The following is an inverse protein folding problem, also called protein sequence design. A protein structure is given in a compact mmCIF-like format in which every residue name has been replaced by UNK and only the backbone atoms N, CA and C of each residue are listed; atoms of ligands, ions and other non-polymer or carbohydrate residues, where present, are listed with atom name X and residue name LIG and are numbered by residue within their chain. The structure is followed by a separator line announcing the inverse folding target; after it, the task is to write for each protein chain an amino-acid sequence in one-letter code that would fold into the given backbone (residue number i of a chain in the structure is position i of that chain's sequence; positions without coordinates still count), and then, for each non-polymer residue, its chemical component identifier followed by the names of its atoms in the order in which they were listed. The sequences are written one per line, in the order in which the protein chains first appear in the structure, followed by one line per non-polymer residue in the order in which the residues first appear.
data_IF_482940222537
#
_entry.id   IF_482940222537
#
_cell.length_a   1.000
_cell.length_b   1.000
_cell.length_c   1.000
_cell.angle_alpha   90.00
_cell.angle_beta   90.00
_cell.angle_gamma   90.00
#
_symmetry.space_group_name_H-M   'P 1'
#
loop_
_entity.id
_entity.type
_entity.pdbx_description
1 polymer ?
#
# COMPACT_ATOMS: atom_id res chain seq x y z
N UNK A 1 -47.90 6.40 16.33
CA UNK A 1 -48.31 6.49 14.71
C UNK A 1 -47.78 8.08 13.99
N UNK A 2 -46.53 7.87 14.06
CA UNK A 2 -45.35 7.33 13.04
C UNK A 2 -44.28 8.27 13.08
N UNK A 3 -43.01 8.04 12.95
CA UNK A 3 -41.92 8.37 13.01
C UNK A 3 -40.32 7.87 13.48
N UNK A 4 -40.71 6.53 12.77
CA UNK A 4 -39.40 5.84 13.10
C UNK A 4 -39.38 5.42 11.23
N UNK A 5 -38.52 6.10 9.96
CA UNK A 5 -38.45 5.86 9.17
C UNK A 5 -37.29 6.64 8.18
N UNK A 6 -36.53 7.32 8.30
CA UNK A 6 -35.62 8.08 8.26
C UNK A 6 -33.91 7.46 7.86
N UNK A 7 -33.62 6.40 8.76
CA UNK A 7 -32.47 5.92 9.08
C UNK A 7 -31.48 5.14 8.57
N UNK A 8 -32.84 4.58 7.18
CA UNK A 8 -31.77 3.53 6.58
C UNK A 8 -31.84 3.57 5.14
N UNK A 9 -32.08 4.72 4.73
CA UNK A 9 -32.05 4.91 3.19
C UNK A 9 -30.18 4.68 2.58
N UNK A 10 -29.19 5.13 3.17
CA UNK A 10 -28.41 4.80 2.89
C UNK A 10 -27.57 3.70 2.91
N UNK A 11 -27.53 2.91 3.49
CA UNK A 11 -27.33 1.07 3.16
C UNK A 11 -27.94 0.70 2.32
N UNK A 12 -28.83 1.43 1.48
CA UNK A 12 -29.72 0.48 0.49
C UNK A 12 -29.52 1.07 -0.75
N UNK A 13 -28.42 2.41 -0.85
CA UNK A 13 -28.50 2.74 -1.68
C UNK A 13 -27.77 1.42 -2.87
N UNK A 14 -28.70 1.21 -3.86
CA UNK A 14 -28.34 0.42 -5.54
C UNK A 14 -26.46 1.03 -5.96
N UNK A 15 -26.19 1.85 -5.52
CA UNK A 15 -24.78 2.39 -5.94
C UNK A 15 -23.58 2.01 -5.00
N UNK A 16 -24.32 1.93 -3.45
CA UNK A 16 -23.37 1.14 -2.05
C UNK A 16 -23.37 -0.25 -2.18
N UNK A 17 -24.13 -0.88 -2.79
CA UNK A 17 -24.79 -2.52 -2.96
C UNK A 17 -23.38 -3.01 -3.88
N UNK A 18 -23.61 -1.90 -5.08
CA UNK A 18 -22.76 -2.72 -6.10
C UNK A 18 -21.57 -2.19 -6.04
N UNK A 19 -20.73 -0.93 -5.07
CA UNK A 19 -19.79 -0.64 -4.68
C UNK A 19 -18.76 -1.76 -4.14
N UNK A 20 -19.44 -2.58 -3.16
CA UNK A 20 -19.56 -3.48 -1.96
C UNK A 20 -19.25 -4.75 -2.85
N UNK A 21 -20.07 -4.80 -3.65
CA UNK A 21 -19.91 -6.37 -5.05
C UNK A 21 -18.50 -5.90 -5.53
N UNK A 22 -18.30 -5.25 -5.86
CA UNK A 22 -16.76 -4.98 -7.01
C UNK A 22 -15.52 -4.96 -5.69
N UNK A 23 -16.49 -4.58 -5.00
CA UNK A 23 -14.54 -4.87 -3.86
C UNK A 23 -14.76 -5.88 -3.42
N UNK A 24 -15.61 -7.02 -3.30
CA UNK A 24 -16.01 -8.57 -2.62
C UNK A 24 -14.64 -8.90 -4.05
N UNK A 25 -15.41 -8.53 -5.09
CA UNK A 25 -14.85 -9.17 -6.82
C UNK A 25 -13.35 -8.83 -6.94
N UNK A 26 -12.64 -7.77 -6.53
CA UNK A 26 -11.65 -7.39 -6.10
C UNK A 26 -10.49 -8.27 -5.71
N UNK A 27 -10.69 -8.17 -4.64
CA UNK A 27 -10.20 -8.72 -4.02
C UNK A 27 -10.19 -10.53 -3.52
N UNK A 28 -11.00 -11.03 -4.56
CA UNK A 28 -11.43 -12.65 -5.05
C UNK A 28 -10.69 -12.81 -6.20
N UNK A 29 -10.33 -11.74 -6.93
CA UNK A 29 -10.14 -12.23 -8.49
C UNK A 29 -8.71 -11.44 -8.86
N UNK A 30 -7.97 -11.38 -7.95
CA UNK A 30 -6.70 -11.33 -8.08
C UNK A 30 -6.11 -9.54 -8.04
N UNK A 31 -7.02 -8.98 -7.61
CA UNK A 31 -6.75 -7.54 -7.03
C UNK A 31 -6.54 -6.86 -8.64
N UNK A 32 -7.51 -7.06 -9.80
CA UNK A 32 -7.51 -6.42 -10.99
C UNK A 32 -7.55 -4.62 -10.71
N UNK A 33 -6.93 -3.82 -11.05
CA UNK A 33 -7.01 -2.32 -10.65
C UNK A 33 -8.89 -2.20 -11.67
N UNK A 34 -8.78 -2.52 -12.70
CA UNK A 34 -10.21 -2.36 -13.26
C UNK A 34 -11.42 -2.30 -12.41
N UNK A 35 -11.24 -3.48 -11.64
CA UNK A 35 -12.27 -3.56 -11.33
C UNK A 35 -12.50 -2.64 -9.12
N UNK A 36 -11.03 -2.24 -9.46
CA UNK A 36 -11.44 -1.20 -7.94
C UNK A 36 -11.55 0.01 -8.52
N UNK A 37 -11.07 0.81 -9.80
CA UNK A 37 -12.15 1.63 -10.50
C UNK A 37 -13.20 1.18 -10.19
N UNK A 38 -14.00 0.54 -10.58
CA UNK A 38 -15.68 0.13 -10.67
C UNK A 38 -15.86 0.41 -9.47
N UNK A 39 -15.21 -0.34 -8.68
CA UNK A 39 -15.67 -0.13 -7.35
C UNK A 39 -15.86 1.68 -6.84
N UNK A 40 -14.62 2.22 -6.98
CA UNK A 40 -14.23 3.69 -6.70
C UNK A 40 -15.82 4.33 -7.59
N UNK A 41 -16.22 4.37 -8.25
CA UNK A 41 -17.12 4.89 -9.58
C UNK A 41 -18.18 4.42 -9.28
N UNK A 42 -18.63 3.52 -8.39
CA UNK A 42 -19.98 3.32 -7.76
C UNK A 42 -20.27 4.27 -6.45
N UNK A 43 -18.98 3.98 -5.31
CA UNK A 43 -18.87 4.61 -4.37
C UNK A 43 -19.00 5.92 -4.33
N UNK A 44 -18.47 7.00 -5.43
CA UNK A 44 -18.78 8.06 -5.58
C UNK A 44 -19.81 8.49 -6.30
N UNK A 45 -20.72 7.45 -7.09
CA UNK A 45 -21.88 7.73 -7.34
C UNK A 45 -23.35 8.13 -5.79
N UNK A 46 -23.05 7.12 -5.50
CA UNK A 46 -23.48 6.40 -4.22
C UNK A 46 -23.22 7.77 -2.97
N UNK A 47 -22.34 8.91 -3.44
CA UNK A 47 -21.95 10.40 -2.14
C UNK A 47 -22.04 10.05 -1.18
N UNK A 48 -21.58 8.63 -0.72
CA UNK A 48 -21.70 7.99 0.95
C UNK A 48 -19.97 7.51 0.98
N UNK A 49 -19.54 8.13 2.00
CA UNK A 49 -17.90 8.06 2.66
C UNK A 49 -18.51 6.56 3.36
N UNK A 50 -18.20 5.36 2.44
CA UNK A 50 -18.37 4.03 2.92
C UNK A 50 -16.84 3.50 3.66
N UNK A 51 -16.65 2.89 5.05
CA UNK A 51 -15.66 2.72 5.56
C UNK A 51 -14.43 1.70 4.82
N UNK A 52 -15.73 0.60 3.72
CA UNK A 52 -14.57 0.02 2.86
C UNK A 52 -14.41 1.28 1.45
N UNK A 53 -14.34 2.15 1.97
CA UNK A 53 -13.98 2.56 0.21
C UNK A 53 -12.33 3.34 1.21
N UNK A 54 -12.24 3.63 2.24
CA UNK A 54 -11.44 4.11 2.94
C UNK A 54 -10.71 2.60 2.81
N UNK A 55 -10.86 1.25 3.03
CA UNK A 55 -10.37 0.69 3.09
C UNK A 55 -9.26 0.20 2.42
N UNK A 56 -9.85 0.62 0.79
CA UNK A 56 -9.85 0.44 -0.87
C UNK A 56 -8.86 1.06 -0.53
N UNK A 57 -8.77 2.90 -0.36
CA UNK A 57 -7.68 3.46 -1.02
C UNK A 57 -6.07 2.96 -0.11
N UNK A 58 -6.73 3.11 1.17
CA UNK A 58 -5.58 1.59 2.32
C UNK A 58 -4.90 1.07 1.34
N UNK A 59 -5.37 0.58 0.35
CA UNK A 59 -4.62 -0.80 -0.12
C UNK A 59 -3.98 -0.52 -1.20
N UNK A 60 -4.55 0.38 -1.80
CA UNK A 60 -3.80 0.92 -2.87
C UNK A 60 -2.85 2.00 -2.94
N UNK A 61 -2.03 2.50 -1.48
CA UNK A 61 -1.74 2.93 -0.77
C UNK A 61 -2.08 4.61 -1.32
N UNK A 62 -2.89 5.01 -1.49
CA UNK A 62 -3.86 6.42 -1.59
C UNK A 62 -4.26 6.64 0.12
N UNK A 63 -3.16 6.79 0.84
CA UNK A 63 -2.97 6.53 1.85
C UNK A 63 -4.01 8.43 2.67
N UNK A 64 -3.59 9.61 2.04
CA UNK A 64 -4.63 10.88 2.02
C UNK A 64 -6.41 10.69 1.72
N UNK A 65 -6.98 9.62 0.79
CA UNK A 65 -7.88 9.62 0.94
C UNK A 65 -8.75 8.72 1.71
N UNK A 66 -8.08 7.65 2.02
CA UNK A 66 -8.15 6.93 3.15
C UNK A 66 -8.73 7.11 4.30
N UNK A 67 -7.48 8.32 5.13
CA UNK A 67 -7.41 9.27 6.11
C UNK A 67 -8.77 9.94 5.97
N UNK A 68 -8.73 10.24 4.88
CA UNK A 68 -10.21 11.24 5.26
C UNK A 68 -11.26 10.22 5.34
N UNK A 69 -11.22 9.68 4.11
CA UNK A 69 -12.52 8.45 4.86
C UNK A 69 -12.68 7.96 6.04
N UNK A 70 -11.91 7.87 6.65
CA UNK A 70 -11.76 7.03 8.04
C UNK A 70 -12.41 8.44 8.74
N UNK A 71 -11.75 9.62 8.95
CA UNK A 71 -12.26 11.21 9.70
C UNK A 71 -13.57 11.25 9.23
N UNK A 72 -14.08 10.84 7.97
CA UNK A 72 -15.84 11.33 7.39
C UNK A 72 -16.51 9.97 8.23
N UNK A 73 -16.42 8.92 7.97
CA UNK A 73 -17.07 8.09 8.68
C UNK A 73 -16.85 8.24 10.06
N UNK A 74 -15.84 8.08 10.85
CA UNK A 74 -15.86 8.28 12.19
C UNK A 74 -16.58 9.56 12.82
N UNK A 75 -16.75 10.67 12.16
CA UNK A 75 -17.75 11.48 11.98
C UNK A 75 -19.37 11.33 12.24
N UNK A 76 -19.45 10.68 10.70
CA UNK A 76 -20.53 10.29 10.90
C UNK A 76 -21.21 9.32 12.00
N UNK A 77 -20.73 8.71 12.40
CA UNK A 77 -20.73 7.50 13.14
C UNK A 77 -19.99 7.33 14.45
N UNK A 78 -20.05 8.31 15.42
CA UNK A 78 -19.48 8.69 16.52
C UNK A 78 -19.72 7.37 17.44
N UNK A 79 -20.40 6.48 17.65
CA UNK A 79 -20.91 5.59 18.40
C UNK A 79 -20.49 3.94 17.63
N UNK A 80 -19.57 4.30 16.37
CA UNK A 80 -18.99 3.03 15.82
C UNK A 80 -17.45 3.32 16.00
N UNK A 81 -17.16 2.62 16.80
CA UNK A 81 -15.80 3.00 17.42
C UNK A 81 -14.43 1.89 16.22
N UNK A 82 -14.70 1.52 15.05
CA UNK A 82 -14.31 0.75 14.14
C UNK A 82 -13.64 1.50 13.18
N UNK A 83 -13.76 2.88 12.99
CA UNK A 83 -13.24 3.89 11.82
C UNK A 83 -12.24 4.18 12.49
N UNK A 84 -12.26 4.37 14.13
CA UNK A 84 -11.39 5.07 14.76
C UNK A 84 -9.41 4.73 14.77
N UNK A 85 -9.63 3.28 15.22
CA UNK A 85 -8.67 2.79 15.29
C UNK A 85 -7.78 2.21 14.18
N UNK A 86 -8.05 2.18 12.80
CA UNK A 86 -7.10 2.26 11.12
C UNK A 86 -7.20 3.59 11.60
N UNK A 87 -7.55 4.63 11.69
CA UNK A 87 -7.14 6.31 11.57
C UNK A 87 -6.22 6.65 12.26
N UNK A 88 -6.08 6.44 13.67
CA UNK A 88 -4.81 6.31 14.68
C UNK A 88 -3.44 5.41 13.67
N UNK A 89 -4.13 3.86 13.64
CA UNK A 89 -2.99 3.53 13.33
C UNK A 89 -2.23 3.37 12.15
N UNK A 90 -3.28 3.88 10.98
CA UNK A 90 -2.21 4.96 10.16
C UNK A 90 -1.66 6.38 10.28
N UNK A 91 -2.22 7.15 11.11
CA UNK A 91 -1.22 7.89 11.47
C UNK A 91 0.06 8.42 12.50
N UNK A 92 -0.41 6.98 13.44
CA UNK A 92 0.75 6.40 14.32
C UNK A 92 1.85 6.14 13.54
N UNK A 93 2.05 5.32 12.13
CA UNK A 93 2.47 4.36 11.14
C UNK A 93 3.20 5.43 10.55
N UNK A 94 2.41 6.29 9.64
CA UNK A 94 2.97 7.95 9.06
C UNK A 94 3.57 8.86 9.86
N UNK A 95 3.58 8.65 10.99
CA UNK A 95 4.34 9.80 11.83
C UNK A 95 5.46 8.69 12.63
N UNK A 96 5.39 7.52 12.67
CA UNK A 96 6.90 7.27 12.80
C UNK A 96 7.61 6.52 11.66
N UNK A 97 7.05 6.15 10.43
CA UNK A 97 7.71 6.20 9.38
C UNK A 97 8.88 7.11 8.85
N UNK A 98 8.81 8.27 8.88
CA UNK A 98 9.70 9.34 8.78
C UNK A 98 10.88 9.21 9.91
N UNK A 99 10.86 8.94 10.91
CA UNK A 99 11.67 8.91 11.72
C UNK A 99 12.72 7.97 11.40
N UNK A 100 12.15 7.07 11.23
CA UNK A 100 13.14 5.35 10.92
C UNK A 100 13.68 5.65 9.22
N UNK A 101 13.34 6.50 8.43
CA UNK A 101 13.50 6.81 7.02
C UNK A 101 15.12 7.74 7.07
N UNK A 102 15.03 8.54 7.90
CA UNK A 102 16.72 9.38 7.99
C UNK A 102 17.65 7.98 8.69
N UNK A 103 16.91 7.39 9.98
CA UNK A 103 17.61 6.52 11.10
C UNK A 103 18.24 5.26 10.24
N UNK A 104 17.96 5.45 9.39
CA UNK A 104 18.92 3.57 8.81
C UNK A 104 18.39 2.59 9.49
N UNK A 105 17.24 2.63 10.03
CA UNK A 105 16.68 1.41 11.05
C UNK A 105 17.38 1.66 12.74
N UNK A 106 17.70 2.54 13.06
CA UNK A 106 19.35 2.76 13.80
C UNK A 106 20.30 1.56 13.89
N UNK A 107 20.52 1.59 12.87
CA UNK A 107 21.41 0.49 12.24
C UNK A 107 23.32 1.56 12.51
N UNK A 108 23.87 1.34 13.17
CA UNK A 108 25.35 2.05 13.23
C UNK A 108 25.57 1.87 11.72
N UNK A 109 26.30 2.90 11.47
CA UNK A 109 26.94 3.47 10.22
C UNK A 109 28.23 2.52 10.16
N UNK A 110 28.76 1.58 10.90
CA UNK A 110 30.35 0.92 10.47
C UNK A 110 29.30 -0.45 9.76
N UNK A 111 28.10 -1.03 10.53
CA UNK A 111 27.38 -1.97 10.22
C UNK A 111 26.62 -1.70 9.16
N UNK A 112 26.16 -0.84 8.58
CA UNK A 112 25.48 0.12 7.41
C UNK A 112 26.48 -0.05 6.11
N UNK A 113 27.59 -0.11 6.32
CA UNK A 113 28.48 -0.15 5.35
C UNK A 113 29.16 -1.27 5.05
N UNK A 114 29.12 -2.32 6.15
CA UNK A 114 29.69 -3.51 5.94
C UNK A 114 28.15 -4.38 5.34
N UNK A 115 26.92 -4.26 5.42
CA UNK A 115 26.06 -4.78 4.87
C UNK A 115 25.89 -4.24 3.42
N UNK A 116 26.19 -3.26 3.22
CA UNK A 116 25.79 -2.73 1.76
C UNK A 116 27.10 -3.29 0.89
N UNK A 117 28.67 -2.97 1.60
CA UNK A 117 29.93 -3.50 1.02
C UNK A 117 29.58 -5.28 0.85
N UNK A 118 28.36 -6.04 1.26
CA UNK A 118 28.50 -7.61 0.99
C UNK A 118 27.52 -7.33 -0.15
N UNK A 119 27.39 -6.97 -0.59
CA UNK A 119 26.33 -6.35 -1.86
C UNK A 119 27.18 -7.16 -3.25
N UNK A 120 26.61 -7.79 -3.53
CA UNK A 120 26.98 -8.34 -5.38
C UNK A 120 26.34 -9.24 -6.32
N UNK A 121 26.72 -8.69 -7.38
CA UNK A 121 25.88 -8.95 -8.50
C UNK A 121 25.34 -10.18 -8.68
N UNK A 122 25.86 -11.38 -8.27
CA UNK A 122 25.77 -12.78 -8.10
C UNK A 122 24.21 -12.91 -7.16
N UNK A 123 23.65 -11.89 -6.60
CA UNK A 123 22.57 -12.08 -5.79
C UNK A 123 21.54 -11.30 -6.39
N UNK A 124 21.69 -10.67 -7.66
CA UNK A 124 20.55 -10.69 -8.37
C UNK A 124 19.62 -12.17 -9.35
N UNK A 125 20.67 -13.60 -9.00
CA UNK A 125 19.86 -14.47 -9.39
C UNK A 125 19.31 -14.29 -10.67
N UNK A 126 18.50 -14.91 -10.85
CA UNK A 126 17.86 -15.02 -12.45
C UNK A 126 17.60 -13.20 -12.93
N UNK A 127 17.60 -12.31 -12.16
CA UNK A 127 17.40 -10.45 -12.60
C UNK A 127 18.89 -10.72 -13.36
N UNK A 128 19.90 -10.87 -13.37
CA UNK A 128 21.21 -10.81 -13.41
C UNK A 128 21.65 -11.71 -14.23
N UNK A 129 21.58 -12.83 -14.08
CA UNK A 129 21.78 -13.96 -15.41
C UNK A 129 20.57 -13.97 -16.79
N UNK A 130 19.65 -13.04 -17.01
CA UNK A 130 18.84 -13.16 -17.93
C UNK A 130 17.99 -13.99 -18.11
N UNK A 131 17.85 -15.02 -17.17
CA UNK A 131 17.13 -15.44 -17.15
C UNK A 131 15.73 -15.27 -16.83
N UNK A 132 15.71 -13.90 -15.86
CA UNK A 132 14.13 -13.85 -15.46
C UNK A 132 13.54 -13.31 -16.84
N UNK A 133 11.69 -13.96 -16.42
CA UNK A 133 10.66 -14.14 -17.44
C UNK A 133 9.75 -13.06 -16.78
N UNK A 134 9.61 -12.30 -17.62
CA UNK A 134 8.43 -11.49 -17.41
C UNK A 134 6.57 -11.94 -17.35
N UNK A 135 5.20 -11.29 -16.71
CA UNK A 135 4.29 -11.84 -16.27
C UNK A 135 4.01 -12.60 -17.90
N UNK A 136 4.58 -12.34 -19.06
CA UNK A 136 3.79 -13.03 -20.56
C UNK A 136 5.08 -13.96 -20.54
N UNK A 137 5.50 -14.97 -19.67
CA UNK A 137 6.54 -15.71 -20.34
C UNK A 137 7.76 -15.72 -21.31
N UNK A 138 7.91 -14.31 -21.46
CA UNK A 138 8.75 -13.68 -22.66
C UNK A 138 10.04 -13.48 -21.38
N UNK A 139 11.40 -13.73 -21.90
CA UNK A 139 12.73 -13.46 -21.23
C UNK A 139 12.68 -11.78 -21.32
N UNK A 140 13.14 -11.41 -20.31
CA UNK A 140 13.82 -9.75 -20.41
C UNK A 140 14.83 -9.38 -19.69
N UNK A 141 15.68 -8.76 -20.45
CA UNK A 141 16.97 -8.34 -19.74
C UNK A 141 16.39 -7.45 -18.94
N UNK A 142 16.85 -7.18 -17.73
CA UNK A 142 16.97 -6.55 -16.67
C UNK A 142 18.32 -5.76 -16.61
N UNK A 143 18.53 -4.37 -16.41
CA UNK A 143 19.72 -3.18 -15.77
C UNK A 143 19.49 -3.14 -14.57
N UNK A 144 20.69 -3.47 -13.64
CA UNK A 144 20.94 -2.49 -12.20
C UNK A 144 20.71 -1.60 -12.17
N UNK A 145 19.84 -1.01 -11.39
CA UNK A 145 19.44 0.57 -11.36
C UNK A 145 19.86 0.94 -9.78
N UNK A 146 19.80 1.62 -9.51
CA UNK A 146 20.07 2.37 -8.42
C UNK A 146 18.39 2.96 -7.89
N UNK A 147 18.07 2.89 -6.64
CA UNK A 147 16.74 3.58 -6.04
C UNK A 147 17.05 4.83 -6.39
N UNK A 148 17.84 5.48 -6.21
CA UNK A 148 17.50 7.19 -6.66
C UNK A 148 17.24 7.79 -7.87
N UNK A 149 17.24 6.66 -8.51
CA UNK A 149 17.46 6.46 -10.03
C UNK A 149 16.50 6.15 -11.06
N UNK A 150 15.42 5.60 -9.72
CA UNK A 150 13.91 5.12 -10.49
C UNK A 150 12.64 5.90 -10.70
N UNK A 151 12.21 6.13 -11.46
CA UNK A 151 11.12 6.98 -12.11
C UNK A 151 9.72 6.77 -11.11
N UNK A 152 8.65 7.22 -11.25
CA UNK A 152 7.77 7.10 -10.29
C UNK A 152 7.05 6.47 -11.21
N UNK A 153 6.21 5.29 -10.55
CA UNK A 153 5.47 3.77 -11.19
C UNK A 153 6.09 2.53 -11.39
N UNK A 154 5.81 2.24 -12.92
CA UNK A 154 6.83 1.11 -13.25
C UNK A 154 7.78 1.57 -14.09
N UNK A 155 8.70 0.73 -13.63
CA UNK A 155 10.15 1.09 -13.81
C UNK A 155 10.44 -0.20 -14.87
N UNK A 156 9.99 -0.07 -16.37
CA UNK A 156 10.39 -1.36 -17.16
C UNK A 156 11.80 -1.46 -17.59
N UNK A 157 12.37 -3.18 -17.23
CA UNK A 157 13.93 -3.27 -17.80
C UNK A 157 14.87 -3.03 -16.78
N UNK A 158 13.97 -3.07 -15.39
CA UNK A 158 14.92 -2.05 -14.64
C UNK A 158 14.90 -3.05 -13.13
N UNK A 159 16.12 -3.86 -12.76
CA UNK A 159 16.10 -4.08 -10.95
C UNK A 159 16.77 -3.44 -10.19
N UNK A 160 16.25 -3.98 -8.83
CA UNK A 160 17.27 -2.99 -7.78
C UNK A 160 17.73 -4.41 -6.95
N UNK A 161 18.77 -4.04 -6.41
CA UNK A 161 19.19 -4.88 -5.52
C UNK A 161 19.44 -4.06 -4.21
N UNK A 162 19.12 -4.31 -2.92
CA UNK A 162 19.65 -3.89 -1.51
C UNK A 162 19.54 -4.67 -0.39
N UNK A 163 19.62 -4.18 0.97
CA UNK A 163 19.83 -5.10 2.27
C UNK A 163 18.21 -4.19 2.80
N UNK A 164 18.27 -5.08 3.50
CA UNK A 164 16.68 -4.42 4.26
C UNK A 164 17.40 -4.29 5.46
N UNK A 165 17.24 -3.13 5.92
CA UNK A 165 17.33 -2.62 7.01
C UNK A 165 16.49 -2.31 8.24
N UNK A 166 14.81 -2.42 8.26
CA UNK A 166 14.16 -2.62 9.12
C UNK A 166 13.11 -2.93 8.29
N UNK A 167 12.40 -3.63 9.31
CA UNK A 167 10.73 -4.34 9.03
C UNK A 167 9.98 -3.43 9.87
N UNK A 168 8.31 -2.94 9.09
CA UNK A 168 7.46 -2.65 9.97
C UNK A 168 6.47 -3.81 9.89
N UNK A 169 5.50 -4.70 10.62
CA UNK A 169 5.30 -5.49 10.44
C UNK A 169 3.78 -4.70 11.29
N UNK A 170 2.53 -4.53 10.66
CA UNK A 170 1.09 -4.52 11.57
C UNK A 170 0.62 -5.81 11.88
N UNK A 171 -0.09 -5.44 13.01
CA UNK A 171 -1.21 -6.77 13.39
C UNK A 171 -2.50 -6.58 12.14
N UNK A 172 -2.68 -6.07 11.35
CA UNK A 172 -3.76 -6.17 10.67
C UNK A 172 -3.25 -6.61 9.27
N UNK A 173 -4.02 -7.51 8.81
CA UNK A 173 -3.11 -8.34 7.56
C UNK A 173 -2.84 -7.26 6.25
N UNK A 174 -3.77 -5.74 6.37
CA UNK A 174 -3.48 -4.70 5.62
C UNK A 174 -3.13 -3.30 6.74
N UNK A 175 -1.62 -2.63 6.49
CA UNK A 175 -1.27 -2.91 5.48
C UNK A 175 0.15 -4.22 5.18
N UNK A 176 0.44 -4.66 3.81
CA UNK A 176 0.89 -5.43 3.35
C UNK A 176 2.36 -5.38 3.95
N UNK A 177 2.91 -6.18 4.40
CA UNK A 177 4.52 -6.01 5.70
C UNK A 177 5.35 -4.58 4.55
N UNK A 178 5.86 -4.43 5.24
CA UNK A 178 6.58 -2.51 4.90
C UNK A 178 8.09 -2.70 5.40
N UNK A 179 9.14 -3.11 4.57
CA UNK A 179 10.29 -2.88 4.89
C UNK A 179 11.28 -1.96 4.27
N UNK A 180 12.27 -1.35 4.92
CA UNK A 180 13.38 -0.25 4.60
C UNK A 180 14.28 -1.18 3.68
N UNK A 181 14.50 -1.06 2.36
CA UNK A 181 15.66 -1.06 1.68
C UNK A 181 16.82 -0.14 1.45
N UNK A 182 17.86 -0.35 1.70
CA UNK A 182 19.12 0.61 1.28
C UNK A 182 19.88 -0.28 -0.23
N UNK A 183 20.15 0.32 -0.95
CA UNK A 183 21.30 0.50 -1.98
C UNK A 183 23.00 0.67 -1.23
N UNK A 184 23.63 0.51 -2.97
CA UNK A 184 25.04 1.01 -2.63
C UNK A 184 25.40 2.33 -2.34
N UNK A 185 24.03 3.46 -2.46
CA UNK A 185 24.07 4.72 -2.34
C UNK A 185 22.45 5.64 -2.14
N UNK A 186 22.29 6.14 -1.22
CA UNK A 186 21.73 7.18 -0.95
C UNK A 186 20.73 6.87 -0.33
N UNK A 187 19.61 7.74 -0.13
CA UNK A 187 18.25 6.93 0.72
C UNK A 187 17.82 5.64 1.13
N UNK A 188 17.03 5.48 2.18
CA UNK A 188 16.55 4.03 2.21
C UNK A 188 15.48 4.67 1.58
N UNK A 189 14.29 3.37 0.93
CA UNK A 189 13.28 3.38 0.58
C UNK A 189 12.07 2.56 1.07
N UNK A 190 10.83 2.63 1.10
CA UNK A 190 10.06 1.78 1.90
C UNK A 190 9.39 0.68 0.47
N UNK A 191 9.41 -0.55 1.31
CA UNK A 191 8.89 -1.27 0.07
C UNK A 191 8.08 -2.26 0.83
N UNK A 192 6.77 -2.04 0.24
CA UNK A 192 5.59 -3.04 0.39
C UNK A 192 5.29 -4.00 0.01
N UNK A 193 4.70 -5.50 0.23
CA UNK A 193 5.21 -6.92 -0.23
C UNK A 193 3.17 -7.25 -0.10
#
# INVERSE_FOLDING_TARGET
MAEEGEGNHHLANPANILGNAYLSLFFNTGQNPNISQQALSAYAQAHCAVFLLGQLHKYEENYTEALEGFFHVASLHPAWPKPRQPQQQLLDSWMTLPSFLPLQGKVKSKKMQSMLGSLHPSQLGPCGDGRYQGSSGRKVALEHRLLSTLWLGVNTGAVVLGRVVFSLTTDEKVPRPTFNLADSEGPCFAVTV
#
